data_IF_364369447348
#
_entry.id   IF_364369447348
#
_cell.length_a   1.000
_cell.length_b   1.000
_cell.length_c   1.000
_cell.angle_alpha   90.00
_cell.angle_beta   90.00
_cell.angle_gamma   90.00
#
_symmetry.space_group_name_H-M   'P 1'
#
loop_
_entity.id
_entity.type
_entity.pdbx_description
1 polymer ?
#
# COMPACT_ATOMS: atom_id res chain seq x y z
N UNK A 1 -23.42 -32.79 -30.53
CA UNK A 1 -23.69 -32.52 -28.89
C UNK A 1 -22.03 -32.37 -28.34
N UNK A 2 -21.38 -31.51 -28.01
CA UNK A 2 -20.40 -31.89 -27.59
C UNK A 2 -20.17 -31.43 -25.62
N UNK A 3 -19.75 -32.77 -25.53
CA UNK A 3 -20.53 -32.64 -23.73
C UNK A 3 -19.25 -31.57 -22.89
N UNK A 4 -19.69 -30.83 -22.74
CA UNK A 4 -19.13 -29.90 -22.05
C UNK A 4 -19.15 -30.81 -20.15
N UNK A 5 -18.17 -31.31 -20.22
CA UNK A 5 -17.27 -31.93 -19.26
C UNK A 5 -17.44 -30.62 -18.20
N UNK A 6 -18.14 -31.02 -16.95
CA UNK A 6 -18.58 -30.10 -15.66
C UNK A 6 -17.46 -30.55 -14.94
N UNK A 7 -16.65 -29.27 -14.82
CA UNK A 7 -15.05 -29.56 -14.50
C UNK A 7 -15.55 -29.32 -12.70
N UNK A 8 -14.84 -30.28 -12.09
CA UNK A 8 -15.09 -30.73 -10.87
C UNK A 8 -14.81 -29.12 -10.06
N UNK A 9 -15.57 -28.59 -9.28
CA UNK A 9 -15.01 -27.04 -8.83
C UNK A 9 -14.45 -27.84 -7.47
N UNK A 10 -13.65 -26.99 -7.27
CA UNK A 10 -11.96 -27.39 -6.32
C UNK A 10 -12.31 -26.46 -5.13
N UNK A 11 -12.20 -26.53 -3.74
CA UNK A 11 -12.38 -25.93 -2.87
C UNK A 11 -11.94 -24.47 -3.10
N UNK A 12 -10.97 -24.11 -3.55
CA UNK A 12 -10.07 -22.83 -4.49
C UNK A 12 -11.52 -22.37 -5.22
N UNK A 13 -11.88 -23.04 -5.70
CA UNK A 13 -13.27 -22.24 -6.74
C UNK A 13 -14.21 -22.05 -5.80
N UNK A 14 -14.71 -22.65 -5.00
CA UNK A 14 -15.73 -22.22 -4.01
C UNK A 14 -15.32 -21.15 -3.03
N UNK A 15 -14.53 -20.99 -2.93
CA UNK A 15 -13.69 -20.10 -1.81
C UNK A 15 -13.99 -18.60 -2.86
N UNK A 16 -13.22 -18.74 -4.01
CA UNK A 16 -13.50 -17.48 -4.76
C UNK A 16 -14.65 -17.34 -5.29
N UNK A 17 -15.10 -17.93 -5.59
CA UNK A 17 -16.94 -17.90 -5.62
C UNK A 17 -17.79 -16.98 -4.35
N UNK A 18 -17.43 -17.54 -3.27
CA UNK A 18 -18.35 -17.27 -2.09
C UNK A 18 -17.02 -15.56 -1.66
N UNK A 19 -15.91 -15.52 -2.24
CA UNK A 19 -15.53 -13.89 -2.00
C UNK A 19 -15.80 -13.08 -2.60
N UNK A 20 -16.34 -13.35 -3.91
CA UNK A 20 -17.03 -12.57 -4.85
C UNK A 20 -18.39 -12.09 -4.70
N UNK A 21 -18.89 -13.03 -4.43
CA UNK A 21 -20.50 -13.05 -4.00
C UNK A 21 -20.50 -12.36 -2.33
N UNK A 22 -20.11 -12.28 -1.49
CA UNK A 22 -19.74 -12.05 -0.04
C UNK A 22 -19.04 -11.15 0.04
N UNK A 23 -18.11 -10.39 -0.32
CA UNK A 23 -17.62 -9.49 0.22
C UNK A 23 -17.63 -8.49 -0.80
N UNK A 24 -18.46 -7.21 -0.09
CA UNK A 24 -18.13 -5.96 -0.94
C UNK A 24 -16.98 -5.27 -1.33
N UNK A 25 -17.15 -4.56 -1.79
CA UNK A 25 -15.69 -3.17 -1.67
C UNK A 25 -15.42 -2.81 -0.30
N UNK A 26 -14.25 -2.08 -0.31
CA UNK A 26 -13.48 -1.33 0.89
C UNK A 26 -14.44 -0.32 1.54
N UNK A 27 -15.43 0.88 0.45
CA UNK A 27 -15.84 2.06 0.66
C UNK A 27 -17.51 1.31 1.90
N UNK A 28 -18.31 0.04 1.04
CA UNK A 28 -19.21 -0.25 1.64
C UNK A 28 -19.25 -0.75 3.41
N UNK A 29 -17.86 -1.20 3.15
CA UNK A 29 -17.16 -1.99 4.79
C UNK A 29 -17.01 -1.04 5.39
N UNK A 30 -16.54 -0.32 5.76
CA UNK A 30 -16.26 0.99 6.14
C UNK A 30 -17.41 1.95 6.38
N UNK A 31 -18.60 1.79 6.13
CA UNK A 31 -19.85 2.60 6.00
C UNK A 31 -20.63 1.19 7.41
N UNK A 32 -20.86 0.19 6.71
CA UNK A 32 -21.12 -0.61 7.94
C UNK A 32 -20.28 -1.15 9.58
N UNK A 33 -19.39 -0.83 9.25
CA UNK A 33 -18.10 -0.54 10.37
C UNK A 33 -18.46 0.47 11.07
N UNK A 34 -18.50 1.85 10.28
CA UNK A 34 -19.19 2.83 11.18
C UNK A 34 -19.95 3.06 11.66
N UNK A 35 -21.14 2.28 11.16
CA UNK A 35 -22.59 1.64 11.75
C UNK A 35 -22.55 0.90 13.01
N UNK A 36 -22.01 -0.18 12.81
CA UNK A 36 -21.53 -0.82 13.98
C UNK A 36 -20.74 -0.25 15.14
N UNK A 37 -19.81 -0.02 15.16
CA UNK A 37 -19.47 1.06 15.87
C UNK A 37 -20.14 2.04 16.86
N UNK A 38 -20.76 3.09 15.85
CA UNK A 38 -21.96 3.96 16.68
C UNK A 38 -23.07 2.85 17.40
N UNK A 39 -23.21 1.87 17.00
CA UNK A 39 -24.42 1.12 17.73
C UNK A 39 -23.29 0.48 19.18
N UNK A 40 -22.26 0.06 18.99
CA UNK A 40 -21.62 -0.61 20.06
C UNK A 40 -21.15 0.43 21.08
N UNK A 41 -20.79 2.28 20.59
CA UNK A 41 -21.07 2.97 21.49
C UNK A 41 -21.92 3.33 22.24
N UNK A 42 -22.94 3.36 21.68
CA UNK A 42 -24.17 3.68 21.97
C UNK A 42 -24.87 2.76 23.70
N UNK A 43 -24.13 1.26 22.88
CA UNK A 43 -24.92 0.05 24.35
C UNK A 43 -23.75 0.18 24.84
N UNK A 44 -22.68 0.48 24.70
CA UNK A 44 -21.55 0.16 25.94
C UNK A 44 -20.66 1.18 26.75
N UNK A 45 -21.46 2.23 26.51
CA UNK A 45 -21.28 3.91 26.63
C UNK A 45 -22.08 5.15 27.40
N UNK A 46 -21.74 5.91 28.06
CA UNK A 46 -22.40 6.69 28.48
C UNK A 46 -22.77 7.53 27.42
N UNK A 47 -22.23 7.99 26.07
CA UNK A 47 -22.30 8.90 24.81
C UNK A 47 -23.78 8.82 24.57
N UNK A 48 -24.21 10.05 24.50
CA UNK A 48 -25.70 10.54 24.17
C UNK A 48 -25.16 10.56 22.27
N UNK A 49 -27.04 10.37 21.71
CA UNK A 49 -27.06 10.30 20.19
C UNK A 49 -25.79 11.00 19.60
N UNK A 50 -26.02 12.56 20.11
CA UNK A 50 -25.66 13.65 19.61
C UNK A 50 -24.04 13.62 19.95
N UNK A 51 -23.80 13.51 21.24
CA UNK A 51 -22.26 13.51 21.27
C UNK A 51 -21.49 12.30 20.52
N UNK A 52 -22.31 11.26 20.09
CA UNK A 52 -21.80 10.34 19.22
C UNK A 52 -21.61 11.20 18.03
N UNK A 53 -22.61 11.75 17.02
CA UNK A 53 -22.03 12.13 15.86
C UNK A 53 -21.40 13.28 16.05
N UNK A 54 -21.13 14.05 17.00
CA UNK A 54 -20.12 14.99 17.26
C UNK A 54 -18.83 14.40 17.22
N UNK A 55 -18.51 13.36 18.27
CA UNK A 55 -17.37 12.64 18.11
C UNK A 55 -16.97 12.36 16.68
N UNK A 56 -18.12 11.61 16.21
CA UNK A 56 -17.65 11.19 14.82
C UNK A 56 -17.13 12.35 13.32
N UNK A 57 -17.92 13.59 13.77
CA UNK A 57 -17.81 14.54 12.75
C UNK A 57 -16.23 14.97 13.15
N UNK A 58 -15.85 15.18 14.26
CA UNK A 58 -14.74 15.85 14.67
C UNK A 58 -13.43 14.83 14.31
N UNK A 59 -13.65 13.52 14.81
CA UNK A 59 -12.34 12.37 14.25
C UNK A 59 -12.44 12.91 12.60
N UNK A 60 -13.54 12.85 11.48
CA UNK A 60 -13.35 12.81 10.34
C UNK A 60 -12.85 13.57 9.75
N UNK A 61 -12.82 15.31 10.21
CA UNK A 61 -12.23 16.16 10.04
C UNK A 61 -10.81 16.50 10.93
N UNK A 62 -10.94 16.19 11.91
CA UNK A 62 -9.18 15.82 12.64
C UNK A 62 -7.97 14.95 12.17
N UNK A 63 -8.18 14.59 11.41
CA UNK A 63 -7.50 13.67 10.75
C UNK A 63 -7.02 13.76 9.20
N UNK A 64 -7.17 14.98 8.66
CA UNK A 64 -7.72 15.03 7.07
C UNK A 64 -6.04 15.64 6.59
N UNK A 65 -4.82 15.88 7.61
CA UNK A 65 -3.27 16.29 7.13
C UNK A 65 -2.78 14.81 7.26
N UNK A 66 -3.56 13.85 8.03
CA UNK A 66 -2.81 12.56 7.84
C UNK A 66 -3.38 11.52 6.59
N UNK A 67 -5.08 11.91 6.12
CA UNK A 67 -5.42 11.33 4.95
C UNK A 67 -4.91 11.48 3.88
N UNK A 68 -4.32 13.29 3.94
CA UNK A 68 -3.46 13.63 2.80
C UNK A 68 -2.20 13.35 2.58
N UNK A 69 -1.52 12.74 3.68
CA UNK A 69 0.31 12.48 3.86
C UNK A 69 -0.11 10.68 2.88
N UNK A 70 -1.28 10.39 3.57
CA UNK A 70 -0.79 8.98 3.16
C UNK A 70 -1.45 8.99 1.58
N UNK A 71 -2.82 9.82 0.70
CA UNK A 71 -3.00 10.42 -0.35
C UNK A 71 -1.58 10.37 -1.17
N UNK A 72 -0.81 11.65 -0.62
CA UNK A 72 0.81 11.73 -0.94
C UNK A 72 1.83 10.85 -0.93
N UNK A 73 1.65 9.91 -0.11
CA UNK A 73 2.48 8.50 -0.65
C UNK A 73 2.17 7.72 -1.68
N UNK A 74 0.45 7.43 -1.98
CA UNK A 74 0.33 6.96 -3.17
C UNK A 74 0.70 7.37 -4.32
N UNK A 75 0.11 8.38 -4.56
CA UNK A 75 0.69 9.83 -5.78
C UNK A 75 2.28 10.09 -5.94
N UNK A 76 2.94 10.80 -4.79
CA UNK A 76 3.70 10.49 -5.51
C UNK A 76 5.26 9.08 -6.26
N UNK A 77 4.34 7.95 -4.96
CA UNK A 77 5.02 6.51 -5.29
C UNK A 77 4.76 6.12 -6.91
N UNK A 78 3.84 6.74 -7.57
CA UNK A 78 2.91 6.28 -8.80
C UNK A 78 3.90 7.25 -9.32
N UNK A 79 4.41 8.75 -9.17
CA UNK A 79 4.70 9.76 -10.49
C UNK A 79 5.94 8.86 -10.54
N UNK A 80 6.81 8.54 -9.69
CA UNK A 80 8.14 7.94 -9.64
C UNK A 80 7.95 6.88 -10.77
N UNK A 81 7.17 5.94 -10.36
CA UNK A 81 7.00 4.19 -11.53
C UNK A 81 6.37 4.77 -12.52
N UNK A 82 5.77 5.83 -12.93
CA UNK A 82 5.25 6.51 -14.24
C UNK A 82 6.12 6.86 -14.98
N UNK A 83 7.55 7.14 -14.52
CA UNK A 83 9.03 8.52 -15.04
C UNK A 83 9.30 7.33 -16.28
N UNK A 84 9.94 7.68 -17.03
CA UNK A 84 10.39 7.50 -18.27
C UNK A 84 12.11 6.32 -17.75
N UNK A 85 12.25 6.39 -16.70
CA UNK A 85 13.66 5.76 -16.63
C UNK A 85 13.23 4.57 -16.07
N UNK A 86 12.13 4.65 -14.68
CA UNK A 86 11.63 3.72 -14.41
C UNK A 86 10.88 2.68 -14.93
N UNK A 87 10.16 2.79 -16.15
CA UNK A 87 9.09 2.37 -17.15
C UNK A 87 10.35 1.58 -18.33
N UNK A 88 11.77 2.46 -18.40
CA UNK A 88 12.58 1.24 -19.25
C UNK A 88 13.17 0.69 -18.35
N UNK A 89 13.43 0.95 -17.30
CA UNK A 89 14.01 0.24 -16.74
C UNK A 89 13.47 -1.51 -16.28
N UNK A 90 11.81 -1.06 -15.98
CA UNK A 90 10.89 -1.98 -15.67
C UNK A 90 10.80 -2.92 -16.91
N UNK A 91 10.59 -2.76 -18.31
CA UNK A 91 10.54 -3.13 -19.86
C UNK A 91 11.64 -4.05 -19.70
N UNK A 92 12.91 -3.48 -19.29
CA UNK A 92 14.08 -4.09 -19.83
C UNK A 92 14.29 -5.54 -18.91
N UNK A 93 13.72 -5.37 -17.57
CA UNK A 93 13.79 -6.43 -16.46
C UNK A 93 12.50 -7.43 -17.05
N UNK A 94 11.93 -7.13 -17.28
CA UNK A 94 10.83 -7.79 -17.98
C UNK A 94 11.07 -9.03 -19.20
N UNK A 95 12.15 -8.77 -20.19
CA UNK A 95 12.90 -9.66 -21.36
C UNK A 95 14.17 -10.35 -20.74
N UNK A 96 14.64 -10.40 -19.28
CA UNK A 96 15.77 -11.44 -19.10
C UNK A 96 14.77 -12.76 -19.01
N UNK A 97 13.82 -12.49 -18.08
CA UNK A 97 13.50 -14.21 -18.19
C UNK A 97 13.15 -14.88 -19.31
N UNK A 98 13.34 -16.17 -19.57
CA UNK A 98 13.30 -17.25 -20.66
C UNK A 98 12.60 -18.34 -20.63
N UNK A 99 12.16 -18.51 -19.26
CA UNK A 99 11.06 -19.43 -18.60
C UNK A 99 9.90 -18.72 -18.12
N UNK A 100 8.80 -18.97 -18.14
CA UNK A 100 7.77 -18.76 -17.06
C UNK A 100 7.94 -18.78 -15.45
N UNK A 101 8.77 -19.99 -15.16
CA UNK A 101 9.55 -20.00 -13.53
C UNK A 101 10.31 -18.69 -13.27
N UNK A 102 11.65 -18.44 -14.24
CA UNK A 102 12.31 -17.60 -13.80
C UNK A 102 11.56 -15.98 -14.15
N UNK A 103 10.38 -16.05 -14.91
CA UNK A 103 9.57 -14.70 -14.86
C UNK A 103 8.77 -14.64 -13.51
N UNK A 104 8.00 -15.54 -13.11
CA UNK A 104 7.33 -15.34 -11.76
C UNK A 104 8.50 -15.10 -10.57
N UNK A 105 10.04 -15.58 -10.67
CA UNK A 105 10.93 -15.37 -9.52
C UNK A 105 11.25 -14.06 -9.73
N UNK A 106 11.84 -13.48 -11.05
CA UNK A 106 12.36 -12.52 -11.41
C UNK A 106 10.73 -11.22 -10.92
N UNK A 107 9.93 -11.57 -11.34
CA UNK A 107 8.93 -10.43 -10.88
C UNK A 107 8.91 -10.76 -8.92
N UNK A 108 8.56 -11.50 -8.43
CA UNK A 108 8.49 -11.76 -7.28
C UNK A 108 9.71 -10.79 -6.21
N UNK A 109 10.96 -11.02 -6.93
CA UNK A 109 12.29 -10.71 -6.53
C UNK A 109 11.95 -8.79 -6.47
N UNK A 110 11.24 -8.39 -7.55
CA UNK A 110 11.74 -7.21 -8.17
C UNK A 110 10.23 -6.07 -6.94
N UNK A 111 9.03 -7.19 -7.18
CA UNK A 111 8.24 -7.04 -5.97
C UNK A 111 8.70 -6.73 -4.59
N UNK A 112 9.32 -7.33 -4.15
CA UNK A 112 9.83 -7.73 -2.89
C UNK A 112 10.95 -6.25 -2.88
N UNK A 113 11.43 -5.96 -3.70
CA UNK A 113 12.49 -4.37 -3.40
C UNK A 113 11.71 -3.60 -3.73
N UNK A 114 10.81 -3.28 -4.68
CA UNK A 114 9.70 -2.33 -4.49
C UNK A 114 9.12 -2.02 -3.93
N UNK A 115 8.61 -3.04 -2.96
CA UNK A 115 8.00 -2.96 -1.99
C UNK A 115 8.80 -2.20 -0.77
N UNK A 116 9.63 -2.88 -0.77
CA UNK A 116 10.58 -2.40 0.37
C UNK A 116 11.02 -1.00 0.44
N UNK A 117 11.32 -0.44 -0.98
CA UNK A 117 11.77 0.89 -1.02
C UNK A 117 10.57 1.68 -0.98
N UNK A 118 9.33 1.41 -1.84
CA UNK A 118 7.99 2.23 -1.56
C UNK A 118 6.83 1.21 -1.64
N UNK A 119 5.76 1.69 -1.19
CA UNK A 119 4.70 0.83 -1.44
C UNK A 119 3.88 0.89 -2.16
N UNK A 120 3.82 1.97 -2.21
CA UNK A 120 2.96 2.70 -4.14
C UNK A 120 3.79 2.22 -4.86
N UNK A 121 4.74 2.90 -4.79
CA UNK A 121 5.99 2.51 -6.03
C UNK A 121 5.79 0.94 -6.66
N UNK A 122 5.72 0.05 -5.19
CA UNK A 122 5.60 -1.19 -6.03
C UNK A 122 4.01 -1.50 -6.64
N UNK A 123 3.11 -1.27 -5.99
CA UNK A 123 1.57 -1.08 -6.86
C UNK A 123 1.38 -0.78 -8.31
N UNK A 124 2.21 0.48 -8.65
CA UNK A 124 2.29 0.70 -9.89
C UNK A 124 3.66 -0.05 -10.35
N UNK A 125 4.19 -0.46 -9.89
CA UNK A 125 5.49 -1.19 -10.52
C UNK A 125 4.88 -2.45 -11.04
N UNK A 126 3.95 -3.28 -9.88
CA UNK A 126 3.25 -4.48 -10.39
C UNK A 126 2.46 -4.64 -11.81
N UNK A 127 2.04 -3.59 -11.78
CA UNK A 127 1.00 -3.31 -12.95
C UNK A 127 1.72 -3.82 -14.20
N UNK A 128 2.78 -2.68 -14.14
CA UNK A 128 3.69 -2.24 -15.10
C UNK A 128 4.89 -3.59 -15.53
N UNK A 129 5.07 -3.88 -14.48
CA UNK A 129 6.25 -4.84 -14.99
C UNK A 129 5.33 -6.51 -15.08
N UNK A 130 4.42 -6.30 -14.50
CA UNK A 130 3.59 -7.58 -14.55
C UNK A 130 2.68 -7.34 -16.00
N UNK A 131 2.30 -6.92 -16.88
CA UNK A 131 1.74 -6.56 -18.04
C UNK A 131 3.30 -6.81 -19.29
N UNK A 132 4.54 -5.88 -19.07
CA UNK A 132 5.61 -6.45 -19.54
C UNK A 132 6.26 -7.71 -19.65
N UNK A 133 6.24 -8.65 -18.78
CA UNK A 133 6.44 -9.84 -18.15
C UNK A 133 5.46 -10.80 -19.53
N UNK A 134 4.19 -10.61 -19.26
CA UNK A 134 3.25 -11.39 -19.74
C UNK A 134 3.90 -10.92 -21.29
N UNK A 135 3.48 -9.67 -21.91
CA UNK A 135 4.34 -9.90 -23.35
C UNK A 135 5.14 -10.09 -23.64
N UNK A 136 6.26 -10.21 -22.96
CA UNK A 136 7.72 -10.94 -23.40
C UNK A 136 7.68 -12.36 -23.11
N UNK A 137 7.09 -12.43 -22.47
CA UNK A 137 6.94 -14.08 -22.57
C UNK A 137 5.99 -14.85 -23.39
N UNK A 138 5.31 -13.82 -23.61
CA UNK A 138 3.98 -14.53 -24.86
C UNK A 138 4.80 -14.11 -26.01
N UNK A 139 5.83 -13.37 -26.58
CA UNK A 139 6.92 -13.80 -27.75
C UNK A 139 7.40 -14.60 -27.60
N UNK A 140 8.05 -15.10 -26.68
CA UNK A 140 8.56 -16.13 -26.47
C UNK A 140 8.09 -17.59 -26.81
N UNK A 141 6.96 -17.51 -26.83
CA UNK A 141 6.06 -18.90 -26.88
C UNK A 141 5.55 -19.28 -25.42
N UNK A 142 6.23 -18.65 -24.27
CA UNK A 142 5.68 -19.49 -23.02
C UNK A 142 4.16 -18.74 -22.41
N UNK A 143 3.80 -19.57 -22.09
CA UNK A 143 2.31 -18.75 -21.61
C UNK A 143 2.11 -19.01 -20.20
N UNK A 144 1.82 -17.72 -19.49
CA UNK A 144 1.51 -16.88 -17.85
C UNK A 144 0.09 -17.28 -17.82
N UNK A 145 0.03 -17.92 -16.50
CA UNK A 145 -1.44 -17.98 -15.12
C UNK A 145 -1.42 -16.86 -14.78
N UNK A 146 -2.45 -16.22 -15.48
CA UNK A 146 -2.58 -14.83 -15.33
C UNK A 146 -2.92 -14.46 -14.04
N UNK A 147 -3.67 -15.67 -13.52
CA UNK A 147 -4.26 -14.86 -12.04
C UNK A 147 -2.90 -15.17 -10.88
N UNK A 148 -1.74 -16.30 -10.91
CA UNK A 148 -0.77 -15.84 -10.84
C UNK A 148 0.09 -15.16 -10.54
N UNK A 149 -0.26 -14.32 -11.38
CA UNK A 149 0.78 -13.19 -11.89
C UNK A 149 -0.03 -11.94 -11.06
N UNK A 150 -1.38 -11.51 -11.74
CA UNK A 150 -1.65 -10.93 -10.46
C UNK A 150 -1.67 -10.82 -8.92
N UNK A 151 -1.58 -12.25 -8.43
CA UNK A 151 -1.46 -12.25 -7.27
C UNK A 151 -0.31 -12.11 -6.44
N UNK A 152 0.76 -12.40 -7.65
CA UNK A 152 2.09 -12.14 -7.10
C UNK A 152 2.20 -10.61 -7.26
N UNK A 153 1.62 -9.82 -7.69
CA UNK A 153 1.57 -8.31 -7.79
C UNK A 153 1.03 -7.69 -6.64
N UNK A 154 0.01 -8.69 -5.80
CA UNK A 154 -0.75 -7.84 -4.70
C UNK A 154 0.38 -8.67 -3.87
N UNK A 155 1.34 -10.03 -3.56
CA UNK A 155 2.09 -10.33 -2.79
C UNK A 155 3.07 -9.15 -1.94
N UNK A 156 3.07 -8.09 -2.99
CA UNK A 156 4.39 -6.87 -2.02
C UNK A 156 3.35 -6.59 -0.82
N UNK A 157 2.17 -6.71 -0.51
CA UNK A 157 1.60 -6.72 0.87
C UNK A 157 1.84 -7.36 1.69
N UNK A 158 2.54 -8.44 1.53
CA UNK A 158 2.45 -9.61 2.62
C UNK A 158 4.50 -9.35 3.22
N UNK A 159 5.02 -8.09 2.68
CA UNK A 159 6.17 -7.83 2.92
C UNK A 159 5.25 -6.19 3.50
N UNK A 160 4.48 -6.23 3.98
CA UNK A 160 4.13 -4.43 5.10
C UNK A 160 5.22 -4.43 5.94
N UNK A 161 6.26 -4.93 6.43
CA UNK A 161 7.12 -4.69 6.75
C UNK A 161 8.71 -3.93 6.20
N UNK A 162 8.03 -3.33 4.95
CA UNK A 162 9.19 -2.32 4.63
C UNK A 162 8.81 -1.07 5.18
N UNK A 163 10.38 0.21 5.00
CA UNK A 163 10.38 1.44 5.89
C UNK A 163 9.13 2.38 5.39
N UNK A 164 8.38 2.19 4.14
CA UNK A 164 7.24 2.90 3.74
C UNK A 164 5.89 2.15 4.14
N UNK A 165 5.42 1.16 5.10
CA UNK A 165 5.17 0.61 5.41
C UNK A 165 3.93 1.22 6.38
N UNK A 166 2.65 1.14 6.41
CA UNK A 166 1.83 2.11 6.71
C UNK A 166 1.69 2.74 8.11
N UNK A 167 1.29 1.89 9.29
CA UNK A 167 1.52 1.42 10.71
C UNK A 167 2.98 2.40 11.28
N UNK A 168 4.09 1.55 10.94
CA UNK A 168 4.89 2.15 11.28
C UNK A 168 5.87 3.54 10.86
N UNK A 169 5.59 3.98 9.25
CA UNK A 169 5.84 5.27 8.87
C UNK A 169 4.92 6.28 9.72
N UNK A 170 3.91 5.99 9.96
CA UNK A 170 2.74 7.07 11.31
C UNK A 170 3.43 7.32 12.01
N UNK A 171 3.53 6.40 12.48
CA UNK A 171 4.04 6.62 14.55
C UNK A 171 5.62 6.46 14.28
N UNK A 172 6.50 6.88 12.86
CA UNK A 172 7.81 7.73 13.01
C UNK A 172 7.80 9.28 12.86
N UNK A 173 6.54 9.35 12.61
CA UNK A 173 6.31 11.12 12.28
C UNK A 173 6.41 11.68 13.89
N UNK A 174 6.36 13.15 14.26
CA UNK A 174 5.92 13.58 15.17
C UNK A 174 4.66 14.27 14.65
N UNK A 175 3.65 14.97 16.01
CA UNK A 175 2.49 14.62 15.67
C UNK A 175 1.27 13.63 15.13
N UNK A 176 1.57 12.68 15.28
CA UNK A 176 0.68 11.28 14.80
C UNK A 176 -0.53 11.15 15.90
N UNK A 177 -1.49 10.51 15.47
CA UNK A 177 -2.33 10.52 16.48
C UNK A 177 -2.38 9.73 17.92
N UNK A 178 -1.65 8.91 17.99
CA UNK A 178 -0.76 8.07 19.41
C UNK A 178 0.15 8.94 19.65
N UNK A 179 1.01 9.62 19.67
CA UNK A 179 2.12 10.25 20.37
C UNK A 179 1.90 10.47 22.05
N UNK A 180 1.01 10.72 22.59
CA UNK A 180 0.75 11.28 23.48
C UNK A 180 0.83 9.86 24.19
N UNK A 181 0.45 8.43 23.51
CA UNK A 181 0.45 7.02 24.18
C UNK A 181 1.47 6.24 23.88
N UNK A 182 1.98 6.09 22.61
CA UNK A 182 3.63 5.34 22.66
C UNK A 182 4.73 6.06 22.38
N UNK A 183 4.29 7.52 22.18
CA UNK A 183 5.28 8.52 21.55
C UNK A 183 5.94 8.27 19.92
N UNK A 184 6.87 9.29 19.30
CA UNK A 184 7.15 8.86 18.72
C UNK A 184 8.85 7.49 18.28
N UNK A 185 7.99 6.61 17.46
CA UNK A 185 9.11 5.49 17.26
C UNK A 185 9.68 5.39 15.97
N UNK A 186 10.95 6.26 15.50
CA UNK A 186 11.82 5.63 14.21
C UNK A 186 11.65 4.26 13.72
N UNK A 187 11.55 4.52 12.27
CA UNK A 187 11.65 3.06 11.90
C UNK A 187 13.20 2.21 12.39
N UNK A 188 14.15 2.06 12.91
CA UNK A 188 14.82 1.51 13.80
C UNK A 188 14.72 0.87 14.59
N UNK A 189 13.57 1.22 15.74
CA UNK A 189 12.79 0.56 16.47
C UNK A 189 11.65 0.23 15.78
N UNK A 190 10.99 -0.23 14.86
CA UNK A 190 10.31 -0.64 14.55
C UNK A 190 10.46 -1.97 13.10
N UNK A 191 10.47 -1.24 11.51
CA UNK A 191 10.59 -2.06 10.33
C UNK A 191 12.69 -2.39 10.28
N UNK A 192 13.22 -1.46 10.87
CA UNK A 192 14.36 -1.96 10.83
C UNK A 192 15.14 -2.59 11.80
N UNK A 193 14.29 -3.27 12.68
CA UNK A 193 15.00 -4.18 13.36
C UNK A 193 15.06 -5.45 13.11
N UNK A 194 16.28 -6.32 13.71
CA UNK A 194 17.19 -7.56 13.11
C UNK A 194 15.82 -8.42 13.22
N UNK A 195 14.81 -8.99 14.35
CA UNK A 195 13.43 -9.87 13.85
C UNK A 195 13.07 -9.54 12.99
N UNK A 196 12.51 -8.16 12.30
CA UNK A 196 11.65 -7.85 11.44
C UNK A 196 12.48 -8.12 9.62
N UNK A 197 13.75 -7.51 9.91
CA UNK A 197 14.44 -8.14 8.61
C UNK A 197 14.34 -9.57 8.10
N UNK A 198 15.26 -10.27 9.36
CA UNK A 198 14.51 -11.56 9.63
C UNK A 198 13.66 -12.55 8.95
N UNK A 199 12.38 -11.85 9.46
CA UNK A 199 11.49 -12.44 9.22
C UNK A 199 10.82 -11.87 7.81
N UNK A 200 10.68 -10.85 7.73
CA UNK A 200 10.61 -10.53 5.83
C UNK A 200 11.53 -11.28 4.95
N UNK A 201 13.14 -11.53 5.18
CA UNK A 201 13.87 -12.15 4.36
C UNK A 201 13.55 -13.55 4.53
N UNK A 202 12.92 -14.00 5.46
CA UNK A 202 12.28 -15.36 5.49
C UNK A 202 11.04 -15.83 4.95
N UNK A 203 10.34 -14.59 4.89
CA UNK A 203 8.69 -15.18 4.21
C UNK A 203 9.44 -14.92 2.40
N UNK A 204 10.23 -13.95 1.91
CA UNK A 204 10.76 -13.92 1.12
C UNK A 204 11.45 -15.20 -0.15
N UNK A 205 11.98 -15.36 1.47
CA UNK A 205 13.18 -16.64 0.93
C UNK A 205 11.46 -18.17 0.95
N UNK A 206 11.24 -18.62 2.01
CA UNK A 206 9.63 -18.93 1.42
C UNK A 206 8.78 -19.19 0.18
N UNK A 207 9.00 -18.00 0.08
CA UNK A 207 7.71 -17.49 -1.16
C UNK A 207 8.52 -17.66 -2.48
N UNK A 208 10.01 -17.35 -2.71
CA UNK A 208 10.57 -17.78 -3.84
C UNK A 208 10.44 -19.35 -4.30
N UNK A 209 10.21 -20.14 -2.98
CA UNK A 209 10.77 -21.57 -3.05
C UNK A 209 9.62 -22.49 -3.16
N UNK A 210 7.84 -21.78 -2.81
CA UNK A 210 7.02 -22.05 -2.94
C UNK A 210 6.36 -21.65 -3.75
N UNK A 211 6.31 -20.35 -4.35
CA UNK A 211 5.59 -20.24 -5.96
C UNK A 211 5.97 -20.56 -6.90
N UNK A 212 6.93 -20.80 -7.54
CA UNK A 212 7.26 -21.50 -8.46
C UNK A 212 6.63 -23.22 -8.66
N UNK A 213 6.77 -24.09 -7.70
CA UNK A 213 6.22 -25.37 -7.38
C UNK A 213 4.79 -25.35 -7.46
N UNK A 214 3.84 -24.20 -7.36
CA UNK A 214 2.58 -23.87 -7.60
C UNK A 214 1.84 -23.51 -8.63
N UNK A 215 2.81 -23.30 -9.39
CA UNK A 215 2.51 -22.85 -11.18
C UNK A 215 1.69 -24.01 -11.80
N UNK A 216 0.52 -23.70 -11.78
CA UNK A 216 -0.17 -24.60 -12.84
C UNK A 216 0.22 -25.18 -13.96
N UNK A 217 0.20 -26.21 -14.18
CA UNK A 217 1.02 -27.22 -15.39
C UNK A 217 0.23 -27.27 -16.39
N UNK A 218 -1.46 -27.66 -16.06
CA UNK A 218 -2.53 -27.43 -17.06
C UNK A 218 -3.43 -26.86 -17.04
N UNK A 219 -4.62 -26.29 -17.61
CA UNK A 219 -6.32 -25.72 -17.39
C UNK A 219 -6.01 -24.44 -16.54
N UNK A 220 -5.41 -23.68 -16.89
CA UNK A 220 -5.09 -22.21 -16.29
C UNK A 220 -5.38 -20.71 -17.52
N UNK A 221 -5.87 -20.07 -16.91
CA UNK A 221 -6.32 -19.32 -17.86
C UNK A 221 -5.23 -18.22 -18.41
N UNK A 222 -4.69 -17.83 -19.45
CA UNK A 222 -4.00 -16.96 -19.76
C UNK A 222 -4.93 -15.40 -20.23
N UNK A 223 -3.76 -14.48 -20.83
CA UNK A 223 -4.58 -13.59 -21.36
C UNK A 223 -4.56 -14.02 -23.09
N UNK A 224 -5.64 -13.46 -22.79
CA UNK A 224 -6.21 -13.11 -24.58
C UNK A 224 -5.52 -12.08 -25.54
N UNK A 225 -5.52 -12.58 -26.92
CA UNK A 225 -4.89 -12.06 -27.81
C UNK A 225 -5.61 -10.55 -27.71
N UNK A 226 -6.79 -9.58 -27.90
CA UNK A 226 -6.92 -8.61 -27.63
C UNK A 226 -6.76 -7.83 -26.39
N UNK A 227 -6.55 -8.20 -24.81
CA UNK A 227 -5.88 -8.54 -23.85
C UNK A 227 -4.32 -7.63 -23.80
N UNK A 228 -3.54 -8.71 -24.79
CA UNK A 228 -2.40 -8.84 -25.22
C UNK A 228 -1.78 -7.83 -25.84
N UNK A 229 -2.53 -7.28 -26.95
CA UNK A 229 -2.46 -6.18 -27.99
C UNK A 229 -2.48 -4.73 -26.93
N UNK A 230 -3.54 -5.00 -26.23
CA UNK A 230 -3.77 -3.69 -25.22
C UNK A 230 -2.46 -3.50 -24.25
N UNK A 231 -1.89 -4.47 -23.81
CA UNK A 231 -0.91 -4.52 -22.60
C UNK A 231 0.44 -4.40 -23.70
N UNK A 232 0.59 -4.66 -24.59
CA UNK A 232 1.59 -4.16 -25.67
C UNK A 232 1.61 -2.51 -25.88
N UNK A 233 0.37 -1.85 -26.55
CA UNK A 233 0.18 -0.58 -26.65
C UNK A 233 0.48 0.27 -25.08
N UNK A 234 -0.21 0.03 -24.19
CA UNK A 234 0.10 0.49 -23.38
C UNK A 234 1.31 0.64 -22.89
N UNK A 235 2.37 -0.25 -23.41
CA UNK A 235 4.11 -0.49 -22.63
C UNK A 235 4.67 0.20 -24.04
N UNK A 236 4.19 0.51 -25.42
CA UNK A 236 4.82 1.23 -26.52
C UNK A 236 5.54 2.81 -25.73
N UNK A 237 7.09 2.44 -25.90
CA UNK A 237 7.31 3.98 -25.40
C UNK A 237 7.36 5.01 -25.92
N UNK A 238 7.04 5.24 -27.28
CA UNK A 238 6.91 5.90 -28.11
C UNK A 238 5.03 6.68 -28.05
N UNK A 239 4.42 6.52 -27.74
CA UNK A 239 3.42 7.01 -26.96
C UNK A 239 3.58 8.17 -26.02
N UNK A 240 4.76 7.73 -25.21
CA UNK A 240 5.35 8.97 -24.29
C UNK A 240 6.22 9.77 -24.82
N UNK A 241 6.49 9.58 -26.03
CA UNK A 241 7.43 10.60 -27.15
C UNK A 241 6.70 11.40 -27.79
N UNK A 242 5.58 12.25 -27.58
CA UNK A 242 4.85 13.01 -28.02
C UNK A 242 6.27 13.90 -28.72
N UNK A 243 6.40 14.19 -30.36
CA UNK A 243 6.91 15.31 -30.92
C UNK A 243 6.57 16.59 -30.63
N UNK A 244 6.56 17.35 -29.14
CA UNK A 244 6.29 18.71 -29.16
C UNK A 244 6.05 19.57 -29.45
N UNK A 245 5.32 20.30 -30.34
CA UNK A 245 5.35 21.36 -30.96
C UNK A 245 6.14 22.52 -30.19
N UNK A 246 7.25 22.95 -30.41
CA UNK A 246 7.57 23.98 -29.58
C UNK A 246 8.06 25.28 -30.03
N UNK A 247 6.97 25.99 -30.44
CA UNK A 247 6.68 27.07 -31.75
C UNK A 247 6.53 28.54 -30.86
N UNK A 248 5.54 27.78 -28.87
CA UNK A 248 5.44 29.39 -28.96
C UNK A 248 6.71 29.45 -27.27
N UNK A 249 6.63 30.34 -26.48
CA UNK A 249 7.50 30.30 -25.79
C UNK A 249 6.87 30.10 -24.22
N UNK A 250 5.06 29.34 -24.24
CA UNK A 250 4.84 28.82 -23.27
C UNK A 250 5.01 26.99 -23.42
N UNK A 251 5.09 26.86 -24.71
CA UNK A 251 5.44 24.89 -25.12
C UNK A 251 6.84 24.90 -24.72
N UNK A 252 7.75 25.73 -25.10
CA UNK A 252 9.05 25.31 -24.91
C UNK A 252 9.06 25.87 -22.92
N UNK A 253 8.81 26.83 -22.30
CA UNK A 253 8.79 26.10 -21.02
C UNK A 253 7.91 24.77 -20.27
N UNK A 254 6.82 24.77 -21.07
CA UNK A 254 6.06 23.54 -20.15
C UNK A 254 6.78 22.48 -20.79
N UNK A 255 7.62 22.03 -21.39
CA UNK A 255 8.45 21.06 -22.12
C UNK A 255 10.25 21.12 -21.57
N UNK A 256 10.37 22.23 -21.02
CA UNK A 256 12.23 22.07 -20.31
C UNK A 256 12.33 21.74 -19.02
N UNK A 257 13.01 20.96 -19.05
CA UNK A 257 13.42 20.43 -17.85
C UNK A 257 14.03 21.07 -16.05
N UNK A 258 14.72 22.42 -17.01
CA UNK A 258 16.10 22.63 -16.45
C UNK A 258 15.16 23.21 -14.73
N UNK A 259 13.83 24.03 -15.12
CA UNK A 259 13.52 24.66 -13.60
C UNK A 259 13.04 23.67 -12.70
N UNK A 260 12.61 22.57 -13.32
CA UNK A 260 11.94 21.19 -12.50
C UNK A 260 13.08 20.78 -11.89
N UNK A 261 14.07 19.96 -12.72
CA UNK A 261 15.16 19.13 -12.26
C UNK A 261 15.94 20.31 -11.19
N UNK A 262 16.17 21.45 -11.52
CA UNK A 262 17.05 22.48 -10.60
C UNK A 262 16.08 22.22 -9.04
N UNK A 263 14.67 22.77 -9.07
CA UNK A 263 13.91 22.54 -8.02
C UNK A 263 13.80 20.89 -7.61
N UNK A 264 13.94 19.96 -8.24
CA UNK A 264 13.65 18.57 -7.82
C UNK A 264 15.41 18.25 -6.74
N UNK A 265 16.68 18.53 -7.27
CA UNK A 265 17.75 18.55 -7.07
C UNK A 265 17.94 19.37 -5.84
N UNK A 266 17.37 20.38 -5.65
CA UNK A 266 17.58 21.08 -4.90
C UNK A 266 16.82 20.57 -3.49
N UNK A 267 15.76 19.95 -3.62
CA UNK A 267 14.87 18.94 -2.86
C UNK A 267 15.29 17.69 -2.42
N UNK A 268 16.37 16.95 -3.06
CA UNK A 268 16.86 16.37 -2.70
C UNK A 268 17.99 16.78 -1.84
N UNK A 269 18.87 17.42 -2.39
CA UNK A 269 19.89 17.92 -1.55
C UNK A 269 19.48 18.73 0.15
N UNK A 270 18.03 18.97 0.56
CA UNK A 270 17.40 19.46 1.36
C UNK A 270 17.32 18.34 2.39
N UNK A 271 16.57 17.28 1.64
CA UNK A 271 16.17 16.18 2.29
C UNK A 271 17.76 15.14 2.82
N UNK A 272 18.08 15.17 1.84
CA UNK A 272 19.93 14.51 2.33
C UNK A 272 20.43 15.28 3.87
N UNK A 273 20.32 17.03 3.75
CA UNK A 273 20.75 17.59 4.58
C UNK A 273 20.08 17.51 5.84
N UNK A 274 18.45 16.92 5.99
CA UNK A 274 17.99 16.94 6.74
C UNK A 274 17.86 15.38 7.67
N UNK A 275 18.47 14.51 6.69
CA UNK A 275 18.61 13.34 7.13
C UNK A 275 19.90 12.89 7.59
N UNK A 276 21.08 13.59 7.47
CA UNK A 276 22.19 13.87 7.93
C UNK A 276 22.20 14.88 9.50
N UNK A 277 20.85 15.68 9.32
CA UNK A 277 21.08 16.34 10.52
C UNK A 277 20.21 15.05 11.89
N UNK A 278 19.04 15.26 11.52
CA UNK A 278 18.22 13.93 11.97
C UNK A 278 17.98 12.52 12.01
N UNK A 279 18.63 12.31 11.25
CA UNK A 279 19.09 10.59 11.17
C UNK A 279 17.75 10.12 11.02
N UNK A 280 17.35 8.92 11.49
CA UNK A 280 15.62 8.37 11.15
C UNK A 280 14.63 8.57 11.46
N UNK A 281 15.39 9.47 12.74
CA UNK A 281 14.31 10.07 13.40
C UNK A 281 13.40 11.47 12.07
N UNK A 282 14.09 12.01 11.60
CA UNK A 282 13.65 12.71 10.50
C UNK A 282 13.16 12.03 8.86
N UNK A 283 13.01 11.02 8.74
CA UNK A 283 12.59 10.08 7.99
C UNK A 283 10.87 9.15 8.51
N UNK A 284 9.85 10.21 8.38
CA UNK A 284 8.36 9.78 8.44
C UNK A 284 7.93 10.29 7.01
N UNK A 285 6.28 9.86 6.99
CA UNK A 285 5.69 10.30 5.89
C UNK A 285 5.69 11.14 5.25
N UNK A 286 6.02 12.26 6.12
CA UNK A 286 6.42 13.86 4.99
C UNK A 286 7.94 13.53 4.28
N UNK A 287 8.78 13.65 4.74
CA UNK A 287 9.89 13.10 4.65
C UNK A 287 9.89 12.24 3.18
N UNK A 288 9.21 11.12 3.26
CA UNK A 288 8.87 10.08 2.13
C UNK A 288 8.22 10.58 1.09
N UNK A 289 6.83 11.52 1.13
CA UNK A 289 6.28 11.89 0.24
C UNK A 289 6.86 12.97 -0.64
N UNK A 290 8.10 13.86 0.10
CA UNK A 290 8.89 14.98 -0.41
C UNK A 290 9.57 14.69 -0.95
N UNK A 291 10.91 13.32 -0.36
CA UNK A 291 11.90 12.49 -0.93
C UNK A 291 11.12 11.96 -2.34
N UNK A 292 10.03 11.52 -3.09
CA UNK A 292 9.44 10.91 -3.87
C UNK A 292 9.20 12.19 -4.97
N UNK A 293 8.20 13.01 -4.11
CA UNK A 293 7.99 13.98 -4.94
C UNK A 293 9.31 14.86 -6.20
N UNK A 294 10.11 14.99 -5.05
CA UNK A 294 11.49 15.72 -5.60
C UNK A 294 12.50 14.27 -6.67
N UNK A 295 12.18 13.11 -6.70
CA UNK A 295 12.78 12.14 -7.38
C UNK A 295 12.20 12.15 -8.71
N UNK A 296 10.46 12.49 -8.64
CA UNK A 296 9.53 12.84 -9.51
C UNK A 296 10.10 13.28 -10.45
N UNK A 297 10.31 15.13 -9.94
CA UNK A 297 10.37 15.92 -10.97
C UNK A 297 11.91 15.93 -11.31
N UNK A 298 12.82 14.82 -11.04
CA UNK A 298 14.39 15.15 -11.84
C UNK A 298 13.99 13.39 -12.61
N UNK A 299 13.25 12.57 -12.58
CA UNK A 299 13.32 11.89 -13.58
C UNK A 299 12.51 11.72 -14.58
N UNK A 300 11.47 12.88 -14.66
CA UNK A 300 10.73 13.39 -15.68
C UNK A 300 11.15 14.40 -16.24
N UNK A 301 10.80 14.02 -18.09
CA UNK A 301 11.41 14.72 -18.81
C UNK A 301 10.93 16.47 -18.77
N UNK A 302 10.03 16.53 -18.25
CA UNK A 302 9.46 17.91 -18.43
C UNK A 302 8.44 18.55 -17.54
N UNK A 303 8.25 19.14 -17.11
CA UNK A 303 6.69 20.03 -16.50
C UNK A 303 5.54 19.15 -16.60
N UNK A 304 4.99 19.26 -18.23
CA UNK A 304 4.08 18.69 -19.13
C UNK A 304 4.25 16.94 -18.68
N UNK A 305 4.96 16.10 -18.56
CA UNK A 305 5.15 14.84 -18.61
C UNK A 305 4.57 14.80 -16.92
N UNK A 306 5.02 15.73 -16.25
CA UNK A 306 4.51 15.72 -14.54
C UNK A 306 3.45 15.58 -14.47
N UNK A 307 2.19 16.53 -15.34
CA UNK A 307 1.07 16.93 -15.33
C UNK A 307 0.77 15.78 -15.72
N UNK A 308 0.48 14.87 -16.91
CA UNK A 308 0.24 14.21 -17.91
C UNK A 308 -0.28 13.02 -16.60
N UNK A 309 1.03 12.50 -15.62
CA UNK A 309 1.12 11.36 -15.03
C UNK A 309 0.57 12.25 -13.38
N UNK A 310 0.55 12.90 -13.35
CA UNK A 310 -0.51 13.51 -12.07
C UNK A 310 -1.69 13.10 -12.78
N UNK A 311 -2.35 13.12 -13.53
CA UNK A 311 -3.85 13.09 -14.00
C UNK A 311 -4.29 11.65 -13.83
N UNK A 312 -3.21 11.01 -14.10
CA UNK A 312 -3.42 9.26 -13.66
C UNK A 312 -2.80 8.83 -12.46
N UNK A 313 -1.89 9.61 -11.74
CA UNK A 313 -1.79 9.71 -10.30
C UNK A 313 -2.97 9.98 -9.28
N UNK A 314 -3.80 10.59 -9.94
CA UNK A 314 -4.66 11.14 -8.93
C UNK A 314 -5.98 10.42 -8.53
N UNK A 315 -6.16 9.06 -9.75
CA UNK A 315 -6.67 8.13 -9.83
C UNK A 315 -6.90 7.19 -8.54
N UNK A 316 -5.48 6.79 -8.63
CA UNK A 316 -5.15 6.06 -7.38
C UNK A 316 -5.70 6.13 -6.34
N UNK A 317 -5.11 7.28 -5.44
CA UNK A 317 -5.79 8.22 -4.31
C UNK A 317 -7.07 7.93 -3.83
N UNK A 318 -8.01 8.54 -5.26
CA UNK A 318 -9.43 8.58 -5.05
C UNK A 318 -10.41 7.80 -4.11
N UNK A 319 -10.05 6.36 -3.92
CA UNK A 319 -10.76 5.51 -3.06
C UNK A 319 -10.04 5.57 -1.22
N UNK A 320 -8.69 5.77 -1.46
CA UNK A 320 -7.89 6.24 -0.26
C UNK A 320 -8.28 7.39 0.26
N UNK A 321 -8.96 8.52 -0.74
CA UNK A 321 -9.22 9.64 0.31
C UNK A 321 -10.51 9.48 1.02
N UNK A 322 -11.76 8.93 0.14
CA UNK A 322 -12.95 8.60 0.60
C UNK A 322 -13.01 7.92 1.98
N UNK A 323 -12.31 6.89 2.04
CA UNK A 323 -12.17 5.61 3.10
C UNK A 323 -11.94 5.96 4.48
N UNK A 324 -10.35 6.84 4.11
CA UNK A 324 -9.58 7.02 5.28
C UNK A 324 -10.31 8.25 6.47
N UNK A 325 -11.09 9.27 5.34
CA UNK A 325 -11.98 10.13 6.34
C UNK A 325 -13.23 9.25 7.10
N UNK A 326 -13.77 8.46 6.75
CA UNK A 326 -14.84 7.64 7.25
C UNK A 326 -14.28 6.66 8.76
N UNK A 327 -12.88 6.31 8.57
CA UNK A 327 -12.34 5.58 9.61
C UNK A 327 -11.68 6.51 10.33
N UNK A 328 -11.17 8.14 9.80
CA UNK A 328 -10.83 8.65 11.06
C UNK A 328 -12.22 9.19 11.71
N UNK A 329 -13.62 9.41 11.22
CA UNK A 329 -14.41 9.16 12.18
C UNK A 329 -14.90 8.37 12.93
N UNK A 330 -14.77 6.70 12.50
CA UNK A 330 -14.43 5.89 13.71
C UNK A 330 -13.76 6.01 14.97
N UNK A 331 -12.26 6.37 14.69
CA UNK A 331 -11.28 7.16 15.59
C UNK A 331 -11.56 7.84 16.61
N UNK A 332 -12.24 9.01 15.95
CA UNK A 332 -12.77 9.90 16.62
C UNK A 332 -14.44 9.60 17.76
N UNK A 333 -15.64 8.56 17.23
CA UNK A 333 -16.11 7.59 18.01
C UNK A 333 -15.23 6.60 19.12
N UNK A 334 -14.57 5.77 18.88
CA UNK A 334 -13.59 5.26 19.77
C UNK A 334 -13.04 6.34 20.90
N UNK A 335 -12.60 7.63 20.71
CA UNK A 335 -11.45 8.08 21.39
C UNK A 335 -12.71 9.33 22.21
N UNK A 336 -13.61 9.46 21.52
CA UNK A 336 -14.89 10.69 22.23
C UNK A 336 -15.45 10.33 23.08
N UNK A 337 -15.83 8.68 22.75
CA UNK A 337 -17.18 8.35 23.21
C UNK A 337 -16.52 7.22 24.81
N UNK A 338 -15.40 7.21 24.73
CA UNK A 338 -14.70 6.41 25.48
C UNK A 338 -15.24 4.59 25.35
N UNK A 339 -15.49 4.37 24.17
CA UNK A 339 -15.60 2.70 23.47
C UNK A 339 -13.72 2.58 23.67
N UNK A 340 -13.51 3.38 23.23
CA UNK A 340 -11.62 2.53 22.98
C UNK A 340 -10.93 2.10 24.33
N UNK A 341 -11.57 2.43 25.68
CA UNK A 341 -11.24 2.49 26.80
C UNK A 341 -12.12 1.02 27.18
N UNK A 342 -13.59 1.29 26.88
CA UNK A 342 -14.10 -0.50 27.15
C UNK A 342 -12.88 -1.71 26.44
N UNK A 343 -12.64 -1.38 25.17
CA UNK A 343 -12.16 -2.22 24.42
C UNK A 343 -10.92 -2.65 25.06
N UNK A 344 -10.26 -1.13 25.05
CA UNK A 344 -8.89 -1.60 25.97
C UNK A 344 -8.81 -3.26 27.32
N UNK A 345 -10.04 -2.71 27.96
CA UNK A 345 -9.75 -3.42 29.30
C UNK A 345 -10.00 -5.22 28.92
N UNK A 346 -11.26 -4.87 27.62
CA UNK A 346 -11.26 -6.20 27.40
C UNK A 346 -10.40 -7.47 26.55
N UNK A 347 -9.13 -6.43 25.89
CA UNK A 347 -7.98 -7.20 25.44
C UNK A 347 -6.95 -7.34 27.06
N UNK A 348 -7.33 -6.27 27.90
CA UNK A 348 -5.85 -6.54 28.97
C UNK A 348 -6.78 -7.65 29.93
N UNK A 349 -7.88 -7.79 29.44
CA UNK A 349 -8.84 -9.04 30.77
C UNK A 349 -8.36 -10.28 30.17
N UNK A 350 -8.20 -10.58 28.13
CA UNK A 350 -8.25 -11.51 27.36
C UNK A 350 -6.11 -11.75 27.59
N UNK A 351 -5.59 -11.02 27.18
CA UNK A 351 -4.12 -10.94 27.59
C UNK A 351 -3.01 -11.15 28.51
N UNK A 352 -1.66 -11.33 28.28
CA UNK A 352 -0.99 -11.23 29.13
C UNK A 352 0.24 -10.60 28.74
N UNK A 353 1.38 -10.36 28.79
CA UNK A 353 2.45 -9.80 28.44
C UNK A 353 3.23 -11.12 27.58
N UNK A 354 2.70 -12.37 27.81
CA UNK A 354 3.44 -13.58 26.46
C UNK A 354 3.03 -13.76 25.34
N UNK A 355 1.15 -13.46 25.79
CA UNK A 355 0.40 -13.75 24.50
C UNK A 355 -0.49 -12.97 23.72
N UNK A 356 -0.33 -11.52 24.40
CA UNK A 356 -1.15 -10.23 23.58
C UNK A 356 -0.61 -10.26 22.32
N UNK A 357 0.47 -10.18 22.07
CA UNK A 357 0.90 -9.86 20.42
C UNK A 357 -0.06 -10.87 19.32
N UNK A 358 0.06 -12.60 19.95
CA UNK A 358 -0.49 -13.70 19.12
C UNK A 358 -1.84 -13.06 18.98
N UNK A 359 -2.60 -12.69 20.15
CA UNK A 359 -4.18 -12.07 20.49
C UNK A 359 -4.07 -10.80 19.36
N UNK A 360 -3.47 -10.12 18.97
CA UNK A 360 -3.73 -8.94 18.55
C UNK A 360 -3.46 -9.09 17.34
N UNK A 361 -2.47 -10.36 16.92
CA UNK A 361 -2.17 -10.60 15.13
C UNK A 361 -3.40 -11.70 14.58
N UNK A 362 -4.30 -12.51 15.73
CA UNK A 362 -5.32 -12.98 15.03
C UNK A 362 -6.54 -11.78 14.90
N UNK A 363 -6.75 -10.77 15.98
CA UNK A 363 -7.37 -9.99 15.63
C UNK A 363 -7.61 -9.05 14.99
N UNK A 364 -6.35 -9.10 14.64
CA UNK A 364 -6.05 -7.71 13.45
C UNK A 364 -6.29 -8.65 12.46
N UNK A 365 -6.16 -9.87 12.33
CA UNK A 365 -5.86 -10.31 10.76
C UNK A 365 -7.20 -10.72 10.49
N UNK A 366 -8.42 -10.58 11.50
CA UNK A 366 -9.93 -10.77 11.31
C UNK A 366 -10.25 -9.31 11.16
N UNK A 367 -9.89 -8.16 11.79
CA UNK A 367 -10.49 -6.77 11.26
C UNK A 367 -10.23 -6.85 9.78
N UNK A 368 -8.96 -7.24 9.49
CA UNK A 368 -8.04 -6.47 7.90
C UNK A 368 -9.11 -7.04 7.13
N UNK A 369 -10.01 -8.28 7.43
CA UNK A 369 -11.31 -8.43 6.78
C UNK A 369 -12.63 -7.69 5.99
N UNK A 370 -11.96 -6.36 7.26
CA UNK A 370 -13.05 -5.64 7.01
C UNK A 370 -12.68 -4.04 6.67
N UNK A 371 -11.05 -4.19 7.23
CA UNK A 371 -10.17 -3.25 6.77
C UNK A 371 -9.09 -3.28 6.21
N UNK A 372 -9.19 -3.35 4.62
CA UNK A 372 -8.14 -3.96 4.12
C UNK A 372 -6.91 -3.08 3.46
N UNK A 373 -6.48 -2.02 4.69
CA UNK A 373 -5.50 -1.56 4.33
C UNK A 373 -4.58 -0.81 6.03
N UNK A 374 -3.33 -1.52 6.36
CA UNK A 374 -2.50 -1.18 7.68
C UNK A 374 -2.32 0.03 7.95
N UNK A 375 -2.61 1.00 7.21
CA UNK A 375 -2.58 2.78 7.74
C UNK A 375 -4.27 2.88 8.29
N UNK A 376 -5.24 2.79 7.34
CA UNK A 376 -6.44 2.58 8.48
C UNK A 376 -6.99 1.76 9.20
N UNK A 377 -6.42 0.72 9.17
CA UNK A 377 -6.90 -0.52 10.32
C UNK A 377 -5.99 0.24 11.72
N UNK A 378 -4.64 0.36 11.20
CA UNK A 378 -4.00 1.30 12.68
C UNK A 378 -4.96 2.15 13.35
N UNK A 379 -5.98 3.23 12.28
CA UNK A 379 -6.55 4.62 13.23
C UNK A 379 -7.86 3.65 13.53
N UNK A 380 -8.16 2.36 13.44
CA UNK A 380 -9.31 1.78 13.95
C UNK A 380 -8.70 0.97 15.28
N UNK A 381 -8.30 0.70 15.50
CA UNK A 381 -7.58 -0.71 16.80
C UNK A 381 -6.32 -0.31 17.34
N UNK A 382 -5.64 0.62 16.90
CA UNK A 382 -4.73 1.63 17.89
C UNK A 382 -5.22 1.85 19.17
N UNK A 383 -6.44 2.84 19.26
CA UNK A 383 -7.00 3.49 20.71
C UNK A 383 -6.91 3.01 21.27
N UNK A 384 -7.07 1.41 21.48
CA UNK A 384 -7.15 0.53 22.36
C UNK A 384 -6.02 -0.48 22.60
N UNK A 385 -5.67 -1.11 21.58
CA UNK A 385 -4.43 -2.31 21.33
C UNK A 385 -3.20 -1.30 21.73
N UNK A 386 -2.66 0.05 21.90
CA UNK A 386 -1.45 0.52 22.50
C UNK A 386 -1.81 0.46 23.86
N UNK A 387 -3.01 1.63 24.52
CA UNK A 387 -2.98 1.79 25.79
C UNK A 387 -2.67 0.08 26.21
N UNK A 388 -3.43 -1.02 25.98
CA UNK A 388 -3.25 -2.14 26.15
C UNK A 388 -2.15 -3.11 26.60
N UNK A 389 -1.19 -2.52 25.44
CA UNK A 389 -0.01 -3.32 25.15
C UNK A 389 1.05 -2.35 26.13
N UNK A 390 0.95 -0.91 26.65
CA UNK A 390 1.17 -0.43 27.69
C UNK A 390 1.20 -1.31 28.83
N UNK A 391 -0.37 -1.57 29.44
CA UNK A 391 -0.84 -1.98 30.61
C UNK A 391 -0.12 -2.77 30.94
N UNK A 392 -0.39 -3.75 29.82
CA UNK A 392 0.43 -5.19 30.11
C UNK A 392 1.68 -5.58 29.57
N UNK A 393 2.35 -4.66 29.82
CA UNK A 393 3.90 -3.97 29.95
C UNK A 393 4.68 -4.78 28.30
N UNK A 394 3.89 -5.00 27.30
CA UNK A 394 3.97 -5.50 26.27
C UNK A 394 5.14 -4.26 25.62
N UNK A 395 6.28 -4.41 24.61
CA UNK A 395 6.80 -3.38 23.55
C UNK A 395 5.66 -3.09 22.58
N UNK A 396 5.16 -2.12 22.43
CA UNK A 396 4.36 -1.07 21.88
C UNK A 396 4.79 -1.28 20.18
N UNK A 397 6.46 -1.03 20.00
CA UNK A 397 6.69 -1.25 18.44
C UNK A 397 6.81 -2.58 18.31
N UNK A 398 6.74 -4.10 18.88
CA UNK A 398 6.20 -5.08 18.35
C UNK A 398 4.87 -5.22 18.50
N UNK A 399 3.84 -4.17 18.57
CA UNK A 399 2.34 -4.38 18.78
C UNK A 399 2.47 -3.02 17.32
N UNK A 400 2.50 -2.87 16.98
CA UNK A 400 2.81 -1.66 15.87
C UNK A 400 3.33 -2.50 14.33
N UNK A 401 3.78 -3.55 14.07
CA UNK A 401 4.47 -3.89 13.21
C UNK A 401 3.28 -5.16 12.87
#
# INVERSE_FOLDING_TARGET
MSGEQVKKRTFMDRLSDFSERCIPDAFPLVLILTVLVAILALALTDTTPMGLLENWYSGFWGMISFTFQVCGLMFTGYLVADSMPVRKMLIHLARIPKTTTQAILLFMTVMFILNYLHFALAIAGAIMLGRAMIVEQAKKGNKIPYAMFVSIGFFGIMYQGGPTAGSPLLVAAPGHFMEDIIGVMPLNETMLTLPMICMNLTIFAITLIVFPRLVPKKDYETVDEERLKKFEKDMALDTYEENVSMRTFAEKVDNTAIFQKAVGIAGLFIFAVSMYKGGMTAFGLNACNFLFLMLALVLHKSPATVIKSSKEGIKTISNVFLQYSFYAGILGILTGTGLGAVFCEWFVKLGNARNFTTIVYWFSSLLNMLVPSGGSQFMVEAPYIMPAAKELGVNTAYVVN
#
